data_IF_536813842128
#
_entry.id   IF_536813842128
#
_cell.length_a   1.000
_cell.length_b   1.000
_cell.length_c   1.000
_cell.angle_alpha   90.00
_cell.angle_beta   90.00
_cell.angle_gamma   90.00
#
_symmetry.space_group_name_H-M   'P 1'
#
loop_
_entity.id
_entity.type
_entity.pdbx_description
1 polymer ?
#
# COMPACT_ATOMS: atom_id res chain seq x y z
N UNK A 1 -23.75 -41.93 -45.01
CA UNK A 1 -22.74 -41.64 -44.04
C UNK A 1 -22.51 -40.19 -43.53
N UNK A 2 -23.02 -39.56 -42.60
CA UNK A 2 -23.58 -37.89 -42.19
C UNK A 2 -22.01 -37.41 -41.83
N UNK A 3 -21.12 -36.52 -42.11
CA UNK A 3 -19.94 -36.09 -41.45
C UNK A 3 -19.76 -34.73 -40.56
N UNK A 4 -19.87 -35.40 -39.77
CA UNK A 4 -19.67 -34.60 -38.39
C UNK A 4 -18.57 -33.38 -38.33
N UNK A 5 -19.37 -32.19 -38.24
CA UNK A 5 -18.57 -31.10 -38.49
C UNK A 5 -18.59 -30.53 -36.86
N UNK A 6 -17.34 -30.51 -36.44
CA UNK A 6 -16.68 -30.31 -35.46
C UNK A 6 -16.68 -28.75 -35.14
N UNK A 7 -17.32 -27.89 -34.81
CA UNK A 7 -17.63 -26.54 -34.43
C UNK A 7 -16.32 -26.22 -33.32
N UNK A 8 -15.39 -25.72 -33.76
CA UNK A 8 -14.03 -25.75 -32.57
C UNK A 8 -14.83 -23.93 -32.07
N UNK A 9 -15.12 -23.95 -30.52
CA UNK A 9 -15.79 -22.93 -29.89
C UNK A 9 -13.96 -22.39 -29.15
N UNK A 10 -14.14 -21.25 -30.15
CA UNK A 10 -12.82 -20.09 -29.57
C UNK A 10 -13.08 -19.49 -28.34
N UNK A 11 -12.71 -19.86 -27.28
CA UNK A 11 -12.47 -19.16 -25.97
C UNK A 11 -12.35 -18.02 -26.25
N UNK A 12 -12.50 -16.77 -26.34
CA UNK A 12 -11.65 -15.28 -25.99
C UNK A 12 -11.77 -15.60 -24.62
N UNK A 13 -10.21 -15.70 -24.25
CA UNK A 13 -9.97 -15.05 -23.30
C UNK A 13 -9.82 -13.70 -22.72
N UNK A 14 -10.97 -12.97 -22.02
CA UNK A 14 -10.91 -11.86 -22.11
C UNK A 14 -9.73 -11.66 -20.43
N UNK A 15 -8.76 -10.86 -21.28
CA UNK A 15 -7.70 -10.26 -20.10
C UNK A 15 -8.39 -9.23 -19.57
N UNK A 16 -8.62 -9.21 -18.49
CA UNK A 16 -9.13 -8.16 -17.81
C UNK A 16 -8.01 -7.38 -17.45
N UNK A 17 -8.07 -6.28 -18.50
CA UNK A 17 -7.03 -5.18 -18.01
C UNK A 17 -7.36 -4.63 -16.60
N UNK A 18 -6.40 -4.72 -15.72
CA UNK A 18 -6.58 -4.15 -14.80
C UNK A 18 -5.80 -2.71 -14.36
N UNK A 19 -7.19 -1.79 -14.28
CA UNK A 19 -6.26 -0.73 -14.28
C UNK A 19 -5.24 -0.42 -13.91
N UNK A 20 -3.90 0.54 -14.46
CA UNK A 20 -2.91 0.19 -13.70
C UNK A 20 -2.44 1.86 -13.48
N UNK A 21 -3.61 2.55 -13.55
CA UNK A 21 -3.55 3.95 -13.35
C UNK A 21 -3.58 5.10 -11.77
N UNK A 22 -3.78 6.23 -11.19
CA UNK A 22 -3.97 6.46 -10.03
C UNK A 22 -4.94 6.05 -9.32
N UNK A 23 -6.39 5.60 -10.17
CA UNK A 23 -7.83 5.67 -9.65
C UNK A 23 -7.28 4.56 -8.25
N UNK A 24 -6.40 3.28 -8.75
CA UNK A 24 -6.32 2.52 -7.55
C UNK A 24 -5.77 2.93 -6.60
N UNK A 25 -4.81 4.17 -6.13
CA UNK A 25 -4.21 4.84 -4.59
C UNK A 25 -6.16 5.28 -3.93
N UNK A 26 -5.75 5.13 -2.55
CA UNK A 26 -6.19 5.44 -1.31
C UNK A 26 -5.56 6.78 -1.40
N UNK A 27 -3.99 6.80 -1.38
CA UNK A 27 -3.18 7.50 -1.01
C UNK A 27 -2.02 7.55 -1.97
N UNK A 28 -1.49 8.48 -2.18
CA UNK A 28 -0.11 8.79 -2.90
C UNK A 28 0.96 9.56 -2.19
N UNK A 29 2.01 9.71 -2.04
CA UNK A 29 2.45 10.84 -1.35
C UNK A 29 4.05 10.51 -1.72
N UNK A 30 5.24 11.07 -2.10
CA UNK A 30 6.64 11.00 -2.34
C UNK A 30 7.17 11.89 -1.96
N UNK A 31 8.56 11.60 -1.58
CA UNK A 31 9.81 12.70 -1.38
C UNK A 31 10.01 13.78 -2.34
N UNK A 32 9.23 13.80 -3.55
CA UNK A 32 9.65 14.61 -5.13
C UNK A 32 10.54 15.94 -4.73
N UNK A 33 11.52 16.10 -4.78
CA UNK A 33 12.59 17.31 -4.79
C UNK A 33 11.84 18.49 -6.21
N UNK A 34 11.79 19.34 -5.82
CA UNK A 34 11.58 20.34 -7.06
C UNK A 34 12.89 20.76 -7.98
N UNK A 35 13.87 21.03 -6.83
CA UNK A 35 15.31 21.03 -7.61
C UNK A 35 15.46 20.24 -8.91
N UNK A 36 15.99 18.64 -8.18
CA UNK A 36 16.28 17.76 -9.13
C UNK A 36 14.87 16.64 -10.05
N UNK A 37 14.16 17.38 -9.45
CA UNK A 37 12.66 16.44 -10.63
C UNK A 37 12.71 15.06 -10.37
N UNK A 38 13.36 14.70 -8.99
CA UNK A 38 13.43 12.88 -8.58
C UNK A 38 12.49 12.79 -7.58
N UNK A 39 12.00 11.73 -7.40
CA UNK A 39 11.72 10.90 -6.37
C UNK A 39 11.95 10.03 -6.10
N UNK A 40 12.96 9.47 -4.64
CA UNK A 40 13.39 8.93 -4.57
C UNK A 40 12.73 7.70 -3.40
N UNK A 41 11.84 7.65 -2.64
CA UNK A 41 10.88 6.83 -2.65
C UNK A 41 9.28 7.33 -2.64
N UNK A 42 7.83 6.68 -2.78
CA UNK A 42 6.91 6.93 -2.11
C UNK A 42 5.79 5.87 -1.13
N UNK A 43 4.98 6.20 -0.80
CA UNK A 43 4.55 5.91 0.66
C UNK A 43 2.71 6.11 -0.33
N UNK A 44 2.36 4.71 0.02
CA UNK A 44 0.76 4.97 -0.34
C UNK A 44 -0.11 3.83 -0.21
N UNK A 45 -1.43 3.53 -0.27
CA UNK A 45 -2.17 2.79 -0.24
C UNK A 45 -3.06 2.17 -1.53
N UNK A 46 -3.70 1.37 -1.48
CA UNK A 46 -4.20 0.82 -3.11
C UNK A 46 -5.85 0.57 -2.19
N UNK A 47 -6.71 0.53 -3.06
CA UNK A 47 -8.08 0.29 -2.83
C UNK A 47 -8.24 -1.74 -2.34
N UNK A 48 -7.41 -2.12 -2.59
CA UNK A 48 -7.44 -3.49 -3.07
C UNK A 48 -6.64 -4.04 -1.67
N UNK A 49 -5.88 -3.32 -1.13
CA UNK A 49 -5.06 -3.50 0.21
C UNK A 49 -5.37 -2.65 1.10
N UNK A 50 -5.86 -3.04 2.43
CA UNK A 50 -5.67 -2.05 3.66
C UNK A 50 -4.37 -1.65 4.19
N UNK A 51 -2.98 -2.27 3.75
CA UNK A 51 -1.18 -2.12 4.18
C UNK A 51 -0.69 -0.84 3.36
N UNK A 52 0.06 -0.53 4.57
CA UNK A 52 1.15 1.15 4.13
C UNK A 52 2.06 0.05 3.17
N UNK A 53 2.60 1.16 1.93
CA UNK A 53 3.43 0.29 0.97
C UNK A 53 4.32 1.40 0.68
N UNK A 54 5.52 1.23 0.84
CA UNK A 54 6.96 2.08 0.43
C UNK A 54 7.74 1.62 -0.82
N UNK A 55 7.49 2.39 -1.98
CA UNK A 55 8.40 1.67 -3.39
C UNK A 55 9.57 2.98 -3.07
N UNK A 56 10.78 2.10 -2.93
CA UNK A 56 12.15 2.74 -3.61
C UNK A 56 12.53 2.94 -4.59
N UNK A 57 12.84 3.93 -5.06
CA UNK A 57 13.01 3.91 -6.32
C UNK A 57 14.04 3.70 -7.22
N UNK A 58 15.12 3.80 -6.59
CA UNK A 58 16.48 3.93 -7.17
C UNK A 58 16.86 1.86 -7.18
N UNK A 59 16.31 1.60 -5.98
CA UNK A 59 16.32 -0.15 -5.78
C UNK A 59 15.35 -0.73 -6.62
N UNK A 60 13.94 -0.03 -6.92
CA UNK A 60 12.94 -0.94 -7.56
C UNK A 60 11.84 -1.48 -6.36
N UNK A 61 12.50 -1.24 -4.59
CA UNK A 61 12.34 -2.39 -3.73
C UNK A 61 10.78 -1.81 -3.44
N UNK A 62 9.45 -2.40 -2.99
CA UNK A 62 8.37 -2.54 -2.75
C UNK A 62 8.62 -3.03 -0.84
N UNK A 63 8.09 -2.44 -0.23
CA UNK A 63 8.26 -2.84 1.31
C UNK A 63 6.49 -2.59 1.57
N UNK A 64 6.39 -3.68 2.04
CA UNK A 64 4.94 -3.81 2.27
C UNK A 64 4.53 -4.32 3.82
N UNK A 65 3.70 -3.06 4.68
CA UNK A 65 3.74 -3.12 6.38
C UNK A 65 1.86 -3.56 6.68
N UNK A 66 2.21 -4.90 6.12
CA UNK A 66 0.55 -4.77 7.53
C UNK A 66 0.45 -5.47 8.62
N UNK A 67 1.68 -5.89 9.07
CA UNK A 67 2.04 -6.18 10.70
C UNK A 67 2.39 -4.71 10.93
N UNK A 68 1.98 -4.53 12.23
CA UNK A 68 2.51 -3.50 13.11
C UNK A 68 2.89 -4.07 14.23
N UNK A 69 4.28 -4.49 13.81
CA UNK A 69 5.37 -5.14 14.84
C UNK A 69 5.56 -3.71 16.07
N UNK A 70 5.28 -4.70 17.28
CA UNK A 70 5.37 -4.35 18.25
C UNK A 70 4.21 -4.26 19.26
N UNK A 71 3.32 -4.30 18.75
CA UNK A 71 1.42 -4.17 19.10
C UNK A 71 0.55 -5.06 18.32
N UNK A 72 0.98 -6.44 17.68
CA UNK A 72 0.32 -7.12 17.20
C UNK A 72 -0.77 -6.81 16.51
N UNK A 73 -1.03 -5.69 15.63
CA UNK A 73 -2.32 -5.61 14.68
C UNK A 73 -2.05 -6.15 13.38
N UNK A 74 -2.81 -6.49 12.78
CA UNK A 74 -2.56 -7.20 11.37
C UNK A 74 -3.78 -6.66 10.34
N UNK A 75 -3.39 -5.42 9.95
CA UNK A 75 -4.21 -4.79 8.94
C UNK A 75 -4.91 -5.48 7.92
N UNK A 76 -4.46 -6.79 7.45
CA UNK A 76 -5.40 -7.77 6.00
C UNK A 76 -6.48 -8.06 7.34
N UNK A 77 -6.13 -9.10 8.00
CA UNK A 77 -6.84 -9.55 9.16
C UNK A 77 -7.97 -9.13 10.17
N UNK A 78 -7.60 -7.55 10.27
CA UNK A 78 -8.42 -6.82 11.14
C UNK A 78 -8.83 -5.67 10.89
N UNK A 79 -9.13 -5.24 9.32
CA UNK A 79 -9.95 -4.55 8.85
C UNK A 79 -11.10 -5.14 8.48
N UNK A 80 -12.25 -4.04 8.83
CA UNK A 80 -12.12 -2.83 8.91
C UNK A 80 -11.80 -2.54 10.12
N UNK A 81 -12.09 -3.06 11.10
CA UNK A 81 -11.97 -2.80 12.54
C UNK A 81 -11.00 -1.57 12.83
N UNK A 82 -9.78 -2.51 12.45
CA UNK A 82 -8.22 -1.47 12.46
C UNK A 82 -7.79 -0.95 10.60
N UNK A 83 -7.38 0.29 10.35
CA UNK A 83 -7.28 1.13 9.45
C UNK A 83 -6.24 2.04 9.36
N UNK A 84 -5.36 2.35 8.41
CA UNK A 84 -4.76 3.50 8.32
C UNK A 84 -5.30 4.60 7.90
N UNK A 85 -5.29 5.47 9.04
CA UNK A 85 -5.94 6.88 8.58
C UNK A 85 -4.45 7.83 8.19
N UNK A 86 -4.75 9.33 8.96
CA UNK A 86 -3.48 10.06 8.34
C UNK A 86 -2.37 9.60 8.15
N UNK A 87 -1.74 10.58 6.60
CA UNK A 87 -0.49 10.29 6.53
C UNK A 87 0.41 11.05 5.79
N UNK A 88 1.33 10.99 5.94
CA UNK A 88 2.30 11.77 5.55
C UNK A 88 3.97 11.88 5.05
N UNK A 89 4.33 12.26 3.94
CA UNK A 89 6.06 11.97 3.98
C UNK A 89 7.07 13.37 4.39
N UNK A 90 7.87 13.26 5.25
CA UNK A 90 8.68 14.30 5.50
C UNK A 90 10.69 13.74 5.33
N UNK A 91 11.05 14.66 4.64
CA UNK A 91 12.46 14.43 4.37
C UNK A 91 12.63 12.82 4.24
N UNK A 92 13.39 12.00 4.64
CA UNK A 92 13.23 10.46 4.39
C UNK A 92 12.50 9.53 5.36
N UNK A 93 11.67 9.93 5.71
CA UNK A 93 10.28 9.21 6.41
C UNK A 93 8.84 8.99 5.62
N UNK A 94 8.14 8.08 6.02
CA UNK A 94 6.93 8.39 5.95
C UNK A 94 6.31 8.10 7.44
N UNK A 95 5.09 8.83 7.33
CA UNK A 95 4.21 8.56 8.77
C UNK A 95 2.79 8.37 8.38
N UNK A 96 2.37 7.18 9.43
CA UNK A 96 0.99 6.80 9.07
C UNK A 96 0.43 6.36 10.46
N UNK A 97 -0.70 6.96 10.67
CA UNK A 97 -1.76 6.58 11.97
C UNK A 97 -2.58 4.98 11.92
N UNK A 98 -2.62 4.64 12.47
CA UNK A 98 -3.15 3.48 12.66
C UNK A 98 -4.06 3.47 13.97
N UNK A 99 -5.13 3.35 13.47
CA UNK A 99 -6.22 3.37 14.32
C UNK A 99 -7.16 2.46 14.40
N UNK A 100 -7.67 1.87 15.75
CA UNK A 100 -7.84 1.00 16.46
C UNK A 100 -8.97 1.91 17.16
N UNK A 101 -10.09 0.55 17.56
CA UNK A 101 -11.29 1.21 18.54
C UNK A 101 -10.86 1.33 20.06
N UNK A 102 -9.21 0.96 20.52
CA UNK A 102 -9.09 0.48 21.83
C UNK A 102 -7.58 1.09 22.31
N UNK A 103 -7.15 1.90 20.70
CA UNK A 103 -5.82 2.53 20.72
C UNK A 103 -5.33 3.26 19.34
N UNK A 104 -5.42 4.72 19.02
CA UNK A 104 -4.40 4.79 17.69
C UNK A 104 -3.22 4.92 18.28
N UNK A 105 -2.34 4.60 17.23
CA UNK A 105 -1.00 5.22 16.90
C UNK A 105 -0.27 5.68 15.80
N UNK A 106 0.74 6.61 16.36
CA UNK A 106 1.32 7.18 15.21
C UNK A 106 2.74 6.42 14.61
N UNK A 107 3.29 5.84 13.61
CA UNK A 107 3.49 5.02 12.88
C UNK A 107 4.68 6.11 12.02
N UNK A 108 5.63 5.71 11.85
CA UNK A 108 7.00 6.02 11.18
C UNK A 108 7.53 5.16 11.20
N UNK A 109 7.62 4.99 9.40
CA UNK A 109 9.12 4.22 8.79
C UNK A 109 10.08 5.15 8.46
N UNK A 110 11.32 5.28 9.11
CA UNK A 110 12.61 5.36 8.63
C UNK A 110 13.31 4.96 7.31
N UNK A 111 13.14 5.72 6.43
CA UNK A 111 13.47 4.33 4.67
C UNK A 111 14.69 4.55 4.75
N UNK A 112 16.06 5.23 5.16
CA UNK A 112 17.42 4.40 5.18
C UNK A 112 17.74 3.13 5.59
N UNK A 113 17.17 2.99 6.95
CA UNK A 113 17.16 1.65 8.00
C UNK A 113 15.70 0.81 7.66
N UNK A 114 14.69 1.26 6.35
CA UNK A 114 13.74 0.00 6.69
C UNK A 114 13.25 -0.12 7.89
N UNK A 115 13.07 0.98 9.07
CA UNK A 115 12.48 0.35 10.52
C UNK A 115 11.07 1.07 10.80
N UNK A 116 10.49 0.67 10.34
CA UNK A 116 9.09 0.81 11.50
C UNK A 116 9.15 1.20 12.92
N UNK A 117 8.54 2.29 13.49
CA UNK A 117 8.27 2.59 14.74
C UNK A 117 6.91 3.37 15.42
N UNK A 118 6.13 2.72 16.00
CA UNK A 118 5.01 3.15 16.33
C UNK A 118 4.96 3.60 17.59
N UNK A 119 4.19 4.80 17.73
CA UNK A 119 3.61 5.71 19.52
C UNK A 119 2.26 5.63 19.58
N UNK A 120 1.77 5.57 20.50
CA UNK A 120 0.36 5.54 21.08
C UNK A 120 0.26 7.29 20.81
N UNK A 121 -0.83 7.61 20.65
CA UNK A 121 -1.14 9.02 20.31
C UNK A 121 -2.01 9.36 21.29
N UNK A 122 -2.42 8.48 22.48
CA UNK A 122 -3.30 8.98 23.32
C UNK A 122 -4.83 8.95 23.17
N UNK A 123 -5.16 8.68 22.01
CA UNK A 123 -6.80 8.61 21.50
C UNK A 123 -7.31 7.29 21.38
N UNK A 124 -8.75 7.28 21.35
CA UNK A 124 -9.25 6.35 21.25
C UNK A 124 -10.45 6.40 20.27
#
# INVERSE_FOLDING_TARGET
MIRTLLISFILLNSSAVMPTGIENFIFYQSNFDQSTKEESFAAYMTKNSPCFYIKIFATKEEIKYCKIEGIDLDLEKDFPSIYIGEQSVEGSSAYFTVAAPWNEQRCRVYIPKKKLTCKPTGRN
#
